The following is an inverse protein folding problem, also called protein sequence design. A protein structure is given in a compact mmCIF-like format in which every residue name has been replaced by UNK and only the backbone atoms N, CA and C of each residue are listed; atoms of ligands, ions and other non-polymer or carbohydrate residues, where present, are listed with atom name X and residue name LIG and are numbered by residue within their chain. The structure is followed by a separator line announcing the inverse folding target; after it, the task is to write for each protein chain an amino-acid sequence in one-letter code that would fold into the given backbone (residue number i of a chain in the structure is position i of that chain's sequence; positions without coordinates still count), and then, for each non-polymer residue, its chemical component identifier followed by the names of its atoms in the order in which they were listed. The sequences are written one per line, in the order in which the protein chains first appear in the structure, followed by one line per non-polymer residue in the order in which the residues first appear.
data_IF_579260238239
#
_entry.id   IF_579260238239
#
_cell.length_a   1.000
_cell.length_b   1.000
_cell.length_c   1.000
_cell.angle_alpha   90.00
_cell.angle_beta   90.00
_cell.angle_gamma   90.00
#
_symmetry.space_group_name_H-M   'P 1'
#
loop_
_entity.id
_entity.type
_entity.pdbx_description
1 polymer ?
#
# COMPACT_ATOMS: atom_id res chain seq x y z
N UNK A 1 -3.61 14.41 8.33
CA UNK A 1 -4.60 13.40 8.39
C UNK A 1 -5.72 13.12 9.10
N UNK A 2 -6.76 12.44 7.85
CA UNK A 2 -8.27 12.50 8.77
C UNK A 2 -8.18 11.98 9.35
N UNK A 3 -9.16 11.99 10.50
CA UNK A 3 -9.53 11.51 11.81
C UNK A 3 -10.36 9.73 11.26
N UNK A 4 -10.05 9.21 12.71
CA UNK A 4 -10.50 7.52 12.30
C UNK A 4 -11.96 7.77 12.17
N UNK A 5 -12.56 6.46 11.90
CA UNK A 5 -14.03 6.10 11.06
C UNK A 5 -14.51 6.94 9.40
N UNK A 6 -13.23 7.61 9.08
CA UNK A 6 -13.45 8.60 7.87
C UNK A 6 -13.82 7.62 6.81
N UNK A 7 -14.55 7.76 5.65
CA UNK A 7 -14.44 6.93 4.86
C UNK A 7 -14.20 7.92 3.63
N UNK A 8 -13.17 7.32 2.40
CA UNK A 8 -12.26 8.41 1.96
C UNK A 8 -12.46 7.45 0.29
N UNK A 9 -12.36 7.77 -0.46
CA UNK A 9 -12.25 7.08 -1.97
C UNK A 9 -11.05 7.41 -2.59
N UNK A 10 -9.99 6.60 -2.13
CA UNK A 10 -8.81 6.18 -2.92
C UNK A 10 -8.23 5.88 -4.25
N UNK A 11 -7.57 6.22 -4.66
CA UNK A 11 -6.98 6.38 -6.21
C UNK A 11 -5.33 6.05 -5.98
N UNK A 12 -4.98 5.03 -6.14
CA UNK A 12 -3.53 4.48 -6.13
C UNK A 12 -2.94 3.64 -7.56
N UNK A 13 -1.89 3.84 -7.89
CA UNK A 13 -1.36 2.94 -8.79
C UNK A 13 -0.45 1.61 -8.11
N UNK A 14 -0.16 1.08 -8.79
CA UNK A 14 0.79 -0.02 -8.33
C UNK A 14 2.06 -0.22 -9.25
N UNK A 15 2.91 -0.49 -9.01
CA UNK A 15 4.10 -0.41 -9.74
C UNK A 15 3.95 -2.18 -10.52
N UNK A 16 4.25 -1.71 -11.94
CA UNK A 16 3.82 -3.10 -12.66
C UNK A 16 2.27 -3.30 -12.88
N UNK A 17 1.03 -2.17 -12.65
CA UNK A 17 -0.12 -2.41 -12.79
C UNK A 17 -0.02 -1.31 -13.65
N UNK A 18 -1.05 -1.47 -15.22
CA UNK A 18 -1.19 -0.27 -15.88
C UNK A 18 -2.27 0.49 -15.26
N UNK A 19 -3.15 0.05 -14.31
CA UNK A 19 -4.26 0.34 -14.17
C UNK A 19 -4.57 0.97 -12.87
N UNK A 20 -5.26 2.31 -12.42
CA UNK A 20 -5.05 2.52 -11.09
C UNK A 20 -6.17 2.31 -10.70
N UNK A 21 -6.13 1.41 -9.58
CA UNK A 21 -6.88 1.13 -8.52
C UNK A 21 -7.36 2.40 -7.95
N UNK A 22 -8.83 2.04 -7.79
CA UNK A 22 -9.80 2.67 -7.01
C UNK A 22 -10.35 1.79 -6.24
N UNK A 23 -10.53 1.84 -4.14
CA UNK A 23 -11.37 1.57 -3.28
C UNK A 23 -11.96 2.76 -2.41
N UNK A 24 -12.53 2.22 -1.90
CA UNK A 24 -13.26 2.85 -0.47
C UNK A 24 -12.21 2.63 0.49
N UNK A 25 -12.04 2.90 1.26
CA UNK A 25 -11.13 2.96 2.10
C UNK A 25 -11.76 3.69 3.76
N UNK A 26 -11.34 3.07 4.92
CA UNK A 26 -12.20 3.88 6.04
C UNK A 26 -10.73 3.53 6.84
N UNK A 27 -10.15 4.86 7.57
CA UNK A 27 -9.50 5.66 8.18
C UNK A 27 -9.49 4.64 10.17
N UNK A 28 -8.46 4.05 10.14
CA UNK A 28 -8.63 3.01 11.08
C UNK A 28 -7.09 3.49 12.53
N UNK A 29 -6.47 4.02 11.90
CA UNK A 29 -5.89 5.09 12.87
C UNK A 29 -5.32 6.23 12.42
N UNK A 30 -5.26 6.82 12.39
CA UNK A 30 -4.74 8.48 12.47
C UNK A 30 -3.20 8.59 13.00
N UNK A 31 -1.91 9.14 12.70
CA UNK A 31 -0.94 9.32 12.92
C UNK A 31 -0.63 10.79 12.67
N UNK A 32 -0.86 11.81 13.46
CA UNK A 32 -0.63 13.34 13.57
C UNK A 32 1.23 13.46 13.44
N UNK A 33 1.86 14.29 12.27
CA UNK A 33 3.11 14.73 12.65
C UNK A 33 3.45 15.20 13.95
N UNK A 34 4.54 14.93 14.53
CA UNK A 34 5.14 14.56 15.90
C UNK A 34 5.67 16.35 15.91
N UNK A 35 5.83 17.19 16.64
CA UNK A 35 6.29 18.30 16.73
C UNK A 35 7.63 18.48 17.23
N UNK A 36 7.80 17.32 18.02
CA UNK A 36 9.28 17.07 18.31
C UNK A 36 10.58 16.38 18.03
N UNK A 37 9.79 15.12 17.19
CA UNK A 37 10.34 14.31 15.97
C UNK A 37 10.15 14.54 14.79
N UNK A 38 10.19 15.91 14.06
CA UNK A 38 10.16 16.25 12.27
C UNK A 38 11.02 14.90 12.14
N UNK A 39 11.37 13.95 12.41
CA UNK A 39 11.75 12.36 11.21
C UNK A 39 10.60 11.49 11.64
N UNK A 40 9.60 11.71 12.66
CA UNK A 40 8.54 10.66 12.29
C UNK A 40 7.90 10.66 11.66
N UNK A 41 7.59 9.95 10.43
CA UNK A 41 6.00 10.12 9.71
C UNK A 41 4.80 10.53 9.91
N UNK A 42 4.26 11.61 9.96
CA UNK A 42 2.30 11.58 9.78
C UNK A 42 2.13 10.59 8.73
N UNK A 43 0.77 9.87 9.55
CA UNK A 43 0.48 8.98 8.37
C UNK A 43 -0.99 8.58 8.86
N UNK A 44 -1.58 7.53 7.96
CA UNK A 44 -3.24 6.82 7.92
C UNK A 44 -2.58 5.77 7.77
N UNK A 45 -3.45 4.68 8.96
CA UNK A 45 -3.68 3.63 8.72
C UNK A 45 -5.24 3.20 7.78
N UNK A 46 -5.62 2.76 7.01
CA UNK A 46 -6.56 2.47 5.80
C UNK A 46 -7.12 1.00 6.40
N UNK A 47 -8.41 0.76 6.29
CA UNK A 47 -8.90 -0.79 5.69
C UNK A 47 -9.63 0.09 4.02
N UNK A 48 -8.94 -1.56 3.69
CA UNK A 48 -10.10 -1.28 2.45
C UNK A 48 -11.38 -1.66 2.51
N UNK A 49 -13.05 -1.19 1.99
CA UNK A 49 -13.97 -1.48 2.06
C UNK A 49 -14.21 -2.00 1.26
N UNK A 50 -15.16 -2.80 0.30
CA UNK A 50 -15.90 -3.30 -1.12
C UNK A 50 -15.31 -3.82 -2.15
N UNK A 51 -14.07 -3.92 -1.63
CA UNK A 51 -13.11 -4.37 -3.05
C UNK A 51 -13.67 -5.26 -3.36
N UNK A 52 -13.97 -5.09 -5.28
CA UNK A 52 -14.12 -5.79 -5.77
C UNK A 52 -13.33 -7.16 -6.37
N UNK A 53 -14.10 -8.09 -6.60
CA UNK A 53 -12.57 -9.50 -7.02
C UNK A 53 -11.72 -9.23 -7.81
N UNK A 54 -12.11 -8.59 -9.00
CA UNK A 54 -10.84 -8.19 -9.89
C UNK A 54 -9.72 -7.78 -9.13
N UNK A 55 -10.13 -6.18 -8.28
CA UNK A 55 -9.61 -5.68 -7.03
C UNK A 55 -8.73 -6.02 -6.43
N UNK A 56 -9.23 -7.02 -5.93
CA UNK A 56 -8.98 -8.01 -4.77
C UNK A 56 -7.46 -9.30 -5.69
N UNK A 57 -8.09 -9.54 -6.54
CA UNK A 57 -7.32 -10.26 -7.09
C UNK A 57 -5.90 -9.84 -8.11
N UNK A 58 -6.14 -8.03 -8.38
CA UNK A 58 -4.85 -7.42 -8.57
C UNK A 58 -4.16 -7.45 -7.30
N UNK A 59 -4.56 -7.45 -6.23
CA UNK A 59 -3.90 -6.96 -4.76
C UNK A 59 -3.36 -7.92 -4.60
N UNK A 60 -3.75 -8.97 -4.35
CA UNK A 60 -2.76 -10.26 -4.43
C UNK A 60 -1.95 -10.74 -5.43
N UNK A 61 -2.04 -10.60 -6.52
CA UNK A 61 -0.84 -10.96 -7.63
C UNK A 61 -0.01 -9.86 -7.07
N UNK A 62 0.04 -8.64 -6.78
CA UNK A 62 0.47 -7.65 -6.57
C UNK A 62 1.73 -8.14 -5.57
N UNK A 63 0.76 -8.13 -4.25
CA UNK A 63 1.48 -8.52 -3.10
C UNK A 63 2.46 -9.92 -3.20
N UNK A 64 1.67 -11.15 -3.91
CA UNK A 64 2.34 -12.53 -3.87
C UNK A 64 3.81 -12.62 -5.10
N UNK A 65 3.73 -11.42 -6.04
CA UNK A 65 4.74 -10.80 -6.72
C UNK A 65 5.80 -10.09 -6.31
N UNK A 66 5.89 -9.91 -4.85
CA UNK A 66 6.46 -8.71 -4.49
C UNK A 66 7.36 -10.11 -3.25
N UNK A 67 6.53 -10.62 -2.39
CA UNK A 67 6.98 -12.28 -2.07
C UNK A 67 8.38 -12.82 -2.49
N UNK A 68 8.33 -12.78 -3.98
CA UNK A 68 9.42 -13.63 -4.67
C UNK A 68 10.47 -12.33 -4.69
N UNK A 69 11.43 -12.78 -3.87
CA UNK A 69 12.71 -11.82 -3.76
C UNK A 69 12.71 -12.08 -4.89
N UNK A 70 13.64 -11.12 -6.00
CA UNK A 70 13.95 -11.06 -7.22
C UNK A 70 15.40 -12.22 -7.28
N UNK A 71 15.03 -13.02 -7.96
CA UNK A 71 15.84 -14.55 -8.27
C UNK A 71 16.77 -13.66 -9.69
N UNK A 72 17.68 -12.58 -9.47
CA UNK A 72 18.19 -11.81 -10.53
C UNK A 72 19.49 -10.87 -9.69
N UNK A 73 19.39 -11.30 -8.63
CA UNK A 73 20.48 -10.80 -8.08
C UNK A 73 21.99 -11.85 -8.09
N UNK A 74 22.28 -11.78 -9.51
CA UNK A 74 23.43 -12.83 -10.33
C UNK A 74 24.38 -12.94 -8.86
N UNK A 75 24.57 -13.67 -8.28
CA UNK A 75 25.73 -14.63 -7.75
C UNK A 75 26.26 -15.37 -8.67
N UNK A 76 27.16 -14.31 -9.54
CA UNK A 76 28.14 -14.54 -10.53
C UNK A 76 29.74 -14.63 -9.22
N UNK A 77 29.27 -15.44 -8.45
CA UNK A 77 30.62 -16.29 -7.57
C UNK A 77 31.54 -16.72 -8.49
N UNK A 78 32.46 -16.22 -8.99
CA UNK A 78 33.90 -17.14 -9.47
C UNK A 78 34.34 -17.92 -8.44
N UNK A 79 34.59 -19.40 -9.36
CA UNK A 79 36.64 -19.44 -8.85
C UNK A 79 36.44 -20.33 -7.86
#
# INVERSE_FOLDING_TARGET
PYPEGTTLMLEFALEGVDEKIRVDARVVRSLPPDLNDPTRPSGMGLVFENLSEKTRKTLMNFLLGRATPDRSLGFDGQG
#
